data_IF_144296694987
#
_entry.id   IF_144296694987
#
_cell.length_a   1.000
_cell.length_b   1.000
_cell.length_c   1.000
_cell.angle_alpha   90.00
_cell.angle_beta   90.00
_cell.angle_gamma   90.00
#
_symmetry.space_group_name_H-M   'P 1'
#
loop_
_entity.id
_entity.type
_entity.pdbx_description
1 polymer ?
#
# COMPACT_ATOMS: atom_id res chain seq x y z
N UNK A 1 11.15 10.29 -12.16
CA UNK A 1 10.53 9.14 -12.20
C UNK A 1 9.31 9.17 -11.09
N UNK A 2 8.32 8.75 -11.57
CA UNK A 2 7.12 8.97 -9.81
C UNK A 2 7.07 8.06 -9.45
N UNK A 3 6.80 8.37 -8.07
CA UNK A 3 6.95 7.63 -6.84
C UNK A 3 5.33 8.14 -5.59
N UNK A 4 4.30 7.56 -5.81
CA UNK A 4 3.65 8.23 -4.32
C UNK A 4 3.26 6.96 -3.57
N UNK A 5 2.20 7.44 -2.64
CA UNK A 5 1.39 7.00 -1.38
C UNK A 5 0.37 8.22 -1.33
N UNK A 6 -0.49 7.51 -1.46
CA UNK A 6 -2.27 8.01 -1.03
C UNK A 6 -2.93 7.60 -0.47
N UNK A 7 -3.21 8.14 0.84
CA UNK A 7 -4.48 7.06 1.93
C UNK A 7 -5.36 8.35 1.30
N UNK A 8 -6.69 7.34 1.35
CA UNK A 8 -8.22 7.89 1.37
C UNK A 8 -8.97 7.24 2.51
N UNK A 9 -9.54 8.60 3.59
CA UNK A 9 -9.91 8.61 4.86
C UNK A 9 -11.49 7.63 4.57
N UNK A 10 -11.59 6.65 5.55
CA UNK A 10 -12.94 5.88 5.29
C UNK A 10 -14.20 7.35 5.29
N UNK A 11 -15.12 6.33 4.34
CA UNK A 11 -16.28 6.97 3.91
C UNK A 11 -17.66 6.21 4.11
N UNK A 12 -19.10 7.06 3.68
CA UNK A 12 -19.96 5.90 4.78
C UNK A 12 -20.21 4.93 3.47
N UNK A 13 -19.95 4.10 3.49
CA UNK A 13 -20.26 2.48 3.33
C UNK A 13 -18.99 2.24 2.41
N UNK A 14 -18.28 2.95 2.62
CA UNK A 14 -16.45 2.72 1.97
C UNK A 14 -15.62 2.86 2.98
N UNK A 15 -14.31 1.33 3.02
CA UNK A 15 -13.00 1.57 4.04
C UNK A 15 -12.01 2.66 3.50
N UNK A 16 -11.17 2.91 4.44
CA UNK A 16 -10.37 3.59 3.57
C UNK A 16 -9.33 2.54 3.22
N UNK A 17 -8.36 3.64 2.34
CA UNK A 17 -7.61 2.63 1.75
C UNK A 17 -6.42 3.31 1.50
N UNK A 18 -5.63 2.66 1.68
CA UNK A 18 -3.89 3.41 0.65
C UNK A 18 -3.43 2.37 -0.50
N UNK A 19 -3.61 3.71 -1.24
CA UNK A 19 -3.01 3.20 -2.92
C UNK A 19 -1.01 3.99 -3.09
N UNK A 20 -0.17 3.26 -3.56
CA UNK A 20 1.12 3.15 -3.43
C UNK A 20 1.37 2.49 -4.87
N UNK A 21 2.50 3.54 -5.29
CA UNK A 21 3.12 3.40 -6.59
C UNK A 21 4.67 3.46 -6.58
N UNK A 22 5.02 2.31 -7.35
CA UNK A 22 6.78 2.08 -7.38
C UNK A 22 7.41 1.81 -8.75
N UNK A 23 8.17 2.66 -9.56
CA UNK A 23 8.42 1.95 -10.62
C UNK A 23 9.11 0.61 -10.67
N UNK A 24 9.06 -0.15 -11.27
CA UNK A 24 9.34 -1.70 -10.93
C UNK A 24 8.14 -2.77 -10.80
N UNK A 25 7.50 -2.21 -10.24
CA UNK A 25 6.21 -3.16 -9.05
C UNK A 25 4.63 -2.74 -9.34
N UNK A 26 4.88 -1.29 -9.57
CA UNK A 26 3.58 -0.86 -10.23
C UNK A 26 2.28 -0.72 -9.19
N UNK A 27 1.06 -0.87 -9.46
CA UNK A 27 0.14 -0.20 -7.93
C UNK A 27 0.03 -1.45 -7.11
N UNK A 28 0.15 -0.96 -5.78
CA UNK A 28 -0.39 -1.50 -4.44
C UNK A 28 -1.42 -0.71 -3.80
N UNK A 29 -2.95 -1.72 -3.88
CA UNK A 29 -3.52 -0.74 -2.91
C UNK A 29 -4.18 -2.31 -2.04
N UNK A 30 -4.52 -1.60 -0.74
CA UNK A 30 -4.78 -2.24 0.55
C UNK A 30 -5.71 -1.09 1.39
N UNK A 31 -7.11 -1.97 1.82
CA UNK A 31 -7.45 -1.37 2.52
C UNK A 31 -6.80 -0.83 4.11
N UNK A 32 -7.35 -0.12 4.70
CA UNK A 32 -6.21 0.58 5.80
C UNK A 32 -7.63 0.75 7.34
N UNK A 33 -6.72 0.04 8.45
CA UNK A 33 -7.44 0.49 9.46
C UNK A 33 -7.82 1.74 10.04
N UNK A 34 -8.40 2.21 11.24
CA UNK A 34 -8.51 3.80 11.64
C UNK A 34 -7.09 4.08 12.32
N UNK A 35 -6.37 3.20 12.83
CA UNK A 35 -4.82 2.85 13.10
C UNK A 35 -3.90 3.68 11.96
N UNK A 36 -4.48 3.56 10.85
CA UNK A 36 -3.64 3.49 9.64
C UNK A 36 -2.83 2.10 9.10
N UNK A 37 -3.13 0.97 9.96
CA UNK A 37 -2.37 -0.21 9.91
C UNK A 37 -2.74 -0.77 8.17
N UNK A 38 -2.46 -1.88 7.89
CA UNK A 38 -2.99 -2.57 6.28
C UNK A 38 -3.90 -3.20 6.56
N UNK A 39 -4.90 -3.54 5.90
CA UNK A 39 -6.42 -4.94 6.84
C UNK A 39 -5.81 -5.84 5.62
N UNK A 40 -5.92 -6.97 5.99
CA UNK A 40 -5.67 -8.13 4.75
C UNK A 40 -6.81 -8.89 5.53
N UNK A 41 -7.79 -9.34 4.46
CA UNK A 41 -9.11 -9.89 4.60
C UNK A 41 -8.94 -11.64 4.81
N UNK A 42 -9.72 -12.10 5.65
CA UNK A 42 -9.86 -13.60 5.86
C UNK A 42 -9.96 -14.66 4.50
N UNK A 43 -10.09 -13.48 3.27
CA UNK A 43 -10.44 -14.40 1.97
C UNK A 43 -9.62 -14.40 1.41
N UNK A 44 -8.62 -12.79 1.66
CA UNK A 44 -6.84 -13.25 0.62
C UNK A 44 -6.17 -14.14 1.31
N UNK A 45 -5.90 -14.14 3.05
CA UNK A 45 -5.11 -14.88 3.92
C UNK A 45 -5.63 -16.56 3.00
N UNK A 46 -7.07 -16.78 3.33
CA UNK A 46 -7.37 -18.14 2.95
C UNK A 46 -6.84 -18.68 1.29
N UNK A 47 -6.70 -17.42 0.60
CA UNK A 47 -6.66 -17.34 -0.59
C UNK A 47 -5.05 -18.22 -0.97
N UNK A 48 -4.11 -17.19 -0.17
CA UNK A 48 -2.97 -17.33 0.13
C UNK A 48 -2.47 -18.72 0.47
N UNK A 49 -3.04 -19.52 1.64
CA UNK A 49 -2.85 -20.25 2.19
C UNK A 49 -3.24 -21.41 1.09
N UNK A 50 -4.55 -21.63 0.34
CA UNK A 50 -4.97 -22.61 -0.56
C UNK A 50 -3.78 -22.85 -2.07
N UNK A 51 -3.39 -21.70 -2.05
CA UNK A 51 -2.54 -21.68 -3.40
C UNK A 51 -0.89 -21.47 -3.22
N UNK A 52 -0.60 -21.52 -1.87
CA UNK A 52 1.06 -21.75 -1.54
C UNK A 52 1.34 -22.64 -1.65
N UNK A 53 2.71 -23.48 -2.24
CA UNK A 53 3.21 -24.58 -2.43
C UNK A 53 4.30 -24.79 -1.44
N UNK A 54 4.33 -24.26 -0.50
CA UNK A 54 6.14 -23.96 0.48
C UNK A 54 5.50 -22.92 1.52
N UNK A 55 6.24 -23.00 2.41
CA UNK A 55 6.69 -22.06 3.50
C UNK A 55 7.00 -20.86 2.83
N UNK A 56 7.79 -20.70 2.18
CA UNK A 56 8.67 -19.60 1.81
C UNK A 56 7.73 -18.89 0.30
N UNK A 57 7.11 -19.84 0.01
CA UNK A 57 5.79 -19.01 -1.41
C UNK A 57 5.11 -18.70 -0.14
N UNK A 58 4.57 -18.71 0.97
CA UNK A 58 3.67 -18.44 2.16
C UNK A 58 3.85 -17.11 2.68
N UNK A 59 5.41 -17.21 2.67
CA UNK A 59 5.85 -15.84 3.52
C UNK A 59 5.76 -14.95 2.26
N UNK A 60 6.45 -15.13 0.91
CA UNK A 60 6.50 -13.85 0.37
C UNK A 60 4.97 -13.56 -0.26
N UNK A 61 3.96 -14.58 -0.04
CA UNK A 61 3.02 -13.85 -0.70
C UNK A 61 2.25 -12.76 0.05
N UNK A 62 2.57 -13.22 1.82
CA UNK A 62 2.61 -11.78 3.08
C UNK A 62 2.90 -10.78 2.93
N UNK A 63 4.21 -10.98 2.49
CA UNK A 63 4.88 -9.75 2.01
C UNK A 63 4.31 -8.75 0.71
N UNK A 64 3.60 -9.38 -0.05
CA UNK A 64 3.53 -9.19 -1.11
C UNK A 64 1.70 -8.46 -0.72
N UNK A 65 1.26 -9.52 -0.19
CA UNK A 65 -0.35 -8.37 0.68
C UNK A 65 0.01 -7.16 1.04
N UNK A 66 0.79 -7.37 2.04
CA UNK A 66 1.76 -6.02 2.72
C UNK A 66 2.26 -5.48 2.00
N UNK A 67 2.27 -5.31 0.93
CA UNK A 67 2.80 -4.20 -0.05
C UNK A 67 4.30 -3.87 0.54
N UNK A 68 5.49 -5.23 1.16
CA UNK A 68 6.76 -4.91 1.21
C UNK A 68 7.57 -3.99 0.44
N UNK A 69 7.48 -4.33 -0.64
CA UNK A 69 8.28 -3.98 -1.74
C UNK A 69 7.99 -2.53 -2.05
N UNK A 70 6.92 -1.59 -1.82
CA UNK A 70 6.48 -0.46 -1.98
C UNK A 70 6.96 0.42 -0.65
N UNK A 71 6.65 -0.44 0.42
CA UNK A 71 7.19 -0.02 1.68
C UNK A 71 8.33 0.39 1.75
N UNK A 72 9.18 -0.69 1.24
CA UNK A 72 11.09 -0.21 1.38
C UNK A 72 11.59 0.65 0.14
N UNK A 73 10.87 0.70 -1.26
CA UNK A 73 11.46 1.88 -1.34
C UNK A 73 10.78 2.95 -1.73
N UNK A 74 9.93 3.36 -0.79
CA UNK A 74 9.05 4.72 -0.27
C UNK A 74 9.60 5.12 0.93
N UNK A 75 10.49 4.08 1.29
CA UNK A 75 10.86 4.79 3.06
C UNK A 75 12.04 5.69 2.95
N UNK A 76 12.52 5.47 2.35
CA UNK A 76 13.75 6.92 1.60
C UNK A 76 12.98 7.84 1.62
N UNK A 77 11.55 8.30 1.34
CA UNK A 77 11.11 9.55 0.67
C UNK A 77 10.05 9.70 1.80
N UNK A 78 9.92 9.36 3.07
CA UNK A 78 9.01 9.51 4.36
C UNK A 78 9.43 10.26 5.00
N UNK A 79 10.64 10.45 5.21
CA UNK A 79 11.53 12.23 5.41
C UNK A 79 11.55 13.04 5.08
N UNK A 80 11.31 12.93 3.85
CA UNK A 80 11.64 14.32 3.18
C UNK A 80 9.94 15.17 2.98
N UNK A 81 9.02 14.50 4.31
CA UNK A 81 7.44 15.13 4.32
C UNK A 81 7.93 16.00 5.49
N UNK A 82 9.25 15.86 6.33
CA UNK A 82 9.43 16.43 7.33
C UNK A 82 9.81 18.12 7.44
N UNK A 83 9.33 18.60 6.19
CA UNK A 83 10.16 20.32 5.83
C UNK A 83 9.91 20.68 4.64
N UNK A 84 9.11 19.86 3.53
CA UNK A 84 9.42 20.51 2.50
C UNK A 84 7.68 21.34 2.01
N UNK A 85 7.75 21.74 1.20
CA UNK A 85 6.59 22.60 0.56
C UNK A 85 5.98 21.22 -0.02
N UNK A 86 4.52 21.23 0.47
CA UNK A 86 3.04 20.38 -0.39
C UNK A 86 3.40 21.10 -1.65
N UNK A 87 3.25 20.51 -2.92
CA UNK A 87 3.20 20.89 -4.22
C UNK A 87 1.55 21.15 -4.31
N UNK A 88 0.54 21.87 -4.12
CA UNK A 88 -0.57 21.05 -4.45
C UNK A 88 -1.04 21.29 -6.20
N UNK A 89 -1.09 19.55 -6.42
CA UNK A 89 -1.74 19.61 -7.81
C UNK A 89 -3.05 20.27 -8.07
N UNK A 90 -2.85 21.52 -8.76
CA UNK A 90 -3.94 22.03 -9.12
C UNK A 90 -4.62 21.72 -11.15
N UNK A 91 -5.78 21.75 -10.72
CA UNK A 91 -6.09 21.10 -11.97
C UNK A 91 -6.54 22.37 -12.84
N UNK A 92 -5.87 22.59 -14.34
CA UNK A 92 -6.13 23.51 -14.88
C UNK A 92 -6.97 23.10 -16.34
N UNK A 93 -8.19 23.77 -16.22
CA UNK A 93 -9.44 23.72 -17.41
C UNK A 93 -8.94 24.94 -18.40
#
# INVERSE_FOLDING_TARGET
MLRFEVTEEASHGNDGERMSYVPGYGVHRSAVSASGDLVVNENQLRHLAATATSIEAFRHGVDDLLGAAWDADLEAYRHAGDGTQVTWLHQVV
#
